data_IF_922555750355
#
_entry.id   IF_922555750355
#
_cell.length_a   1.000
_cell.length_b   1.000
_cell.length_c   1.000
_cell.angle_alpha   90.00
_cell.angle_beta   90.00
_cell.angle_gamma   90.00
#
_symmetry.space_group_name_H-M   'P 1'
#
loop_
_entity.id
_entity.type
_entity.pdbx_description
1 polymer ?
#
# COMPACT_ATOMS: atom_id res chain seq x y z
N UNK A 1 -24.60 -3.47 3.15
CA UNK A 1 -23.32 -3.15 1.95
C UNK A 1 -23.01 -1.88 1.96
N UNK A 2 -21.70 -1.15 1.91
CA UNK A 2 -21.53 0.49 1.49
C UNK A 2 -21.58 0.75 0.57
N UNK A 3 -21.43 1.40 0.05
CA UNK A 3 -21.33 2.06 -1.19
C UNK A 3 -19.80 2.49 -1.74
N UNK A 4 -19.64 2.31 -2.88
CA UNK A 4 -17.65 3.07 -3.28
C UNK A 4 -17.47 4.11 -2.34
N UNK A 5 -18.40 4.95 -2.82
CA UNK A 5 -18.26 6.23 -1.91
C UNK A 5 -18.16 6.54 -0.80
N UNK A 6 -19.10 5.30 0.26
CA UNK A 6 -18.57 5.20 1.68
C UNK A 6 -17.71 4.55 1.91
N UNK A 7 -16.85 3.35 1.25
CA UNK A 7 -15.70 2.79 0.63
C UNK A 7 -14.69 3.86 0.96
N UNK A 8 -14.43 5.17 0.04
CA UNK A 8 -13.32 5.92 -0.59
C UNK A 8 -13.79 6.86 1.02
N UNK A 9 -15.01 7.07 1.94
CA UNK A 9 -14.45 7.67 2.63
C UNK A 9 -13.68 7.28 3.75
N UNK A 10 -13.62 5.93 3.85
CA UNK A 10 -13.40 5.47 5.04
C UNK A 10 -11.80 5.20 4.74
N UNK A 11 -11.70 4.81 3.39
CA UNK A 11 -9.99 4.78 3.43
C UNK A 11 -9.61 6.28 3.47
N UNK A 12 -9.98 7.26 2.94
CA UNK A 12 -9.51 8.26 3.04
C UNK A 12 -9.15 9.09 4.85
N UNK A 13 -10.36 8.87 5.62
CA UNK A 13 -10.19 8.83 6.93
C UNK A 13 -8.94 8.00 7.28
N UNK A 14 -8.41 6.42 6.67
CA UNK A 14 -7.56 5.63 7.31
C UNK A 14 -6.49 6.58 6.87
N UNK A 15 -6.29 7.21 6.03
CA UNK A 15 -5.32 7.65 5.07
C UNK A 15 -4.87 8.87 6.14
N UNK A 16 -5.59 9.69 6.03
CA UNK A 16 -5.36 10.83 7.41
C UNK A 16 -4.88 10.51 8.52
N UNK A 17 -4.93 9.27 8.93
CA UNK A 17 -4.55 8.80 10.59
C UNK A 17 -3.18 8.71 10.08
N UNK A 18 -2.40 8.65 9.26
CA UNK A 18 -0.95 8.45 8.66
C UNK A 18 -0.25 9.77 8.53
N UNK A 19 1.11 10.55 8.98
CA UNK A 19 1.82 10.93 9.28
C UNK A 19 2.57 11.43 7.17
N UNK A 20 2.29 12.54 7.34
CA UNK A 20 2.71 13.03 6.21
C UNK A 20 3.31 12.21 4.97
N UNK A 21 4.62 11.94 5.56
CA UNK A 21 6.04 11.70 5.18
C UNK A 21 5.90 10.22 4.93
N UNK A 22 4.52 9.57 5.12
CA UNK A 22 4.77 8.08 4.36
C UNK A 22 3.29 8.15 2.85
N UNK A 23 3.37 9.49 2.72
CA UNK A 23 3.16 9.51 0.90
C UNK A 23 4.04 10.26 -0.25
N UNK A 24 5.50 10.42 1.04
CA UNK A 24 6.59 10.71 -0.03
C UNK A 24 6.55 9.73 -1.40
N UNK A 25 7.27 9.71 -1.93
CA UNK A 25 7.45 8.88 -3.33
C UNK A 25 5.92 8.45 -3.87
N UNK A 26 5.34 8.43 -3.12
CA UNK A 26 3.36 8.01 -3.71
C UNK A 26 2.97 8.67 -4.52
N UNK A 27 3.57 8.76 -6.18
CA UNK A 27 3.24 9.65 -7.08
C UNK A 27 1.70 9.29 -7.40
N UNK A 28 1.17 8.45 -7.68
CA UNK A 28 -0.02 7.66 -7.72
C UNK A 28 -1.08 7.48 -6.46
N UNK A 29 -0.80 8.36 -5.28
CA UNK A 29 -1.38 8.07 -4.46
C UNK A 29 -1.80 6.91 -3.66
N UNK A 30 -3.40 6.50 -3.48
CA UNK A 30 -3.89 6.16 -3.00
C UNK A 30 -4.87 5.81 -3.77
N UNK A 31 -5.54 4.72 -4.58
CA UNK A 31 -6.46 4.83 -5.65
C UNK A 31 -7.45 4.07 -5.16
N UNK A 32 -9.16 3.95 -5.56
CA UNK A 32 -9.74 3.39 -5.14
C UNK A 32 -9.94 2.44 -6.67
N UNK A 33 -9.83 1.23 -6.67
CA UNK A 33 -10.44 0.40 -7.93
C UNK A 33 -12.22 -0.44 -7.46
N UNK A 34 -13.16 -0.36 -8.18
CA UNK A 34 -14.46 -0.55 -8.15
C UNK A 34 -14.28 -2.02 -8.38
N UNK A 35 -13.71 -2.77 -9.39
CA UNK A 35 -14.06 -4.28 -9.43
C UNK A 35 -12.94 -4.92 -8.29
N UNK A 36 -13.47 -6.18 -8.35
CA UNK A 36 -12.62 -7.46 -7.56
C UNK A 36 -11.32 -7.68 -7.73
N UNK A 37 -10.62 -8.05 -7.15
CA UNK A 37 -9.34 -9.00 -7.98
C UNK A 37 -9.15 -10.07 -6.86
N UNK A 38 -8.76 -11.41 -7.82
CA UNK A 38 -8.34 -12.52 -7.58
C UNK A 38 -6.88 -12.89 -6.92
N UNK A 39 -6.45 -13.28 -6.12
CA UNK A 39 -5.27 -13.80 -6.24
C UNK A 39 -4.82 -15.04 -7.00
N UNK A 40 -3.85 -14.50 -8.24
CA UNK A 40 -3.19 -15.53 -9.22
C UNK A 40 -3.18 -16.81 -8.92
N UNK A 41 -2.84 -17.23 -7.66
CA UNK A 41 -3.37 -18.58 -6.87
C UNK A 41 -4.26 -19.48 -6.62
N UNK A 42 -5.44 -18.65 -6.55
CA UNK A 42 -7.06 -18.66 -6.19
C UNK A 42 -7.31 -19.20 -6.99
N UNK A 43 -7.43 -20.84 -7.06
CA UNK A 43 -8.08 -21.92 -8.45
C UNK A 43 -9.50 -22.09 -8.34
N UNK A 44 -10.37 -21.16 -7.06
CA UNK A 44 -11.74 -21.41 -7.21
C UNK A 44 -12.40 -20.01 -7.20
N UNK A 45 -11.50 -18.98 -7.32
CA UNK A 45 -11.53 -17.62 -7.26
C UNK A 45 -12.21 -17.24 -5.57
N UNK A 46 -11.86 -17.93 -4.85
CA UNK A 46 -11.61 -17.66 -2.93
C UNK A 46 -11.18 -16.64 -2.77
N UNK A 47 -9.93 -16.53 -3.60
CA UNK A 47 -8.75 -15.75 -2.51
C UNK A 47 -8.84 -13.78 -3.13
N UNK A 48 -9.12 -13.61 -2.51
CA UNK A 48 -9.61 -11.94 -2.66
C UNK A 48 -7.87 -11.15 -2.39
N UNK A 49 -7.60 -10.32 -3.55
CA UNK A 49 -6.55 -9.29 -3.10
C UNK A 49 -7.55 -7.94 -3.12
N UNK A 50 -7.04 -7.27 -1.54
CA UNK A 50 -7.90 -6.47 -0.96
C UNK A 50 -7.29 -4.83 -1.14
N UNK A 51 -5.65 -4.80 -1.39
CA UNK A 51 -5.26 -3.95 -1.41
C UNK A 51 -4.00 -3.96 -2.34
N UNK A 52 -3.38 -3.01 -2.71
CA UNK A 52 -1.89 -4.26 -3.59
C UNK A 52 -1.08 -2.32 -3.78
N UNK A 53 0.35 -2.54 -3.69
CA UNK A 53 1.18 -1.28 -3.59
C UNK A 53 2.07 -2.20 -4.92
N UNK A 54 1.51 -1.13 -5.48
CA UNK A 54 2.43 -1.02 -7.05
C UNK A 54 3.36 -0.01 -7.19
N UNK A 55 4.69 -0.64 -7.71
CA UNK A 55 5.75 0.14 -8.06
C UNK A 55 6.08 0.56 -9.28
N UNK A 56 6.30 1.23 -9.77
CA UNK A 56 6.54 1.60 -11.81
C UNK A 56 7.35 2.81 -11.87
N UNK A 57 8.31 2.55 -12.82
CA UNK A 57 8.80 3.70 -14.05
C UNK A 57 8.51 5.49 -13.53
N UNK A 58 6.75 5.25 -13.60
CA UNK A 58 6.19 6.59 -13.77
C UNK A 58 5.69 6.93 -12.20
N UNK A 59 6.21 6.12 -11.27
CA UNK A 59 5.39 6.20 -9.76
C UNK A 59 4.89 5.09 -9.18
N UNK A 60 4.75 5.42 -7.75
CA UNK A 60 4.24 4.27 -7.17
C UNK A 60 2.94 4.91 -6.31
N UNK A 61 1.81 3.26 -6.64
CA UNK A 61 0.38 3.72 -5.91
C UNK A 61 0.14 2.75 -5.24
N UNK A 62 -0.74 2.60 -4.29
CA UNK A 62 -1.61 1.70 -3.97
C UNK A 62 -3.34 1.46 -4.17
N UNK A 63 -3.25 0.49 -4.60
CA UNK A 63 -4.33 -0.05 -5.63
C UNK A 63 -5.34 -0.35 -3.75
N UNK A 64 -6.41 0.56 -3.57
CA UNK A 64 -7.88 0.11 -2.90
C UNK A 64 -8.60 -0.92 -3.66
N UNK A 65 -8.94 -2.18 -3.27
CA UNK A 65 -10.15 -3.02 -4.58
C UNK A 65 -11.59 -2.70 -3.63
N UNK A 66 -12.29 -2.17 -4.07
CA UNK A 66 -13.86 -2.01 -3.30
C UNK A 66 -14.29 -3.26 -3.49
N UNK A 67 -14.68 -3.90 -4.99
CA UNK A 67 -15.38 -5.12 -5.41
C UNK A 67 -14.71 -6.49 -4.11
N UNK A 68 -13.47 -6.06 -3.78
CA UNK A 68 -12.83 -7.54 -3.22
C UNK A 68 -13.64 -7.08 -1.76
N UNK A 69 -13.77 -5.58 -0.92
CA UNK A 69 -13.86 -5.76 0.26
C UNK A 69 -15.52 -5.96 0.09
N UNK A 70 -16.42 -5.39 -0.59
CA UNK A 70 -17.50 -5.78 -0.62
C UNK A 70 -17.95 -7.42 -0.68
N UNK A 71 -16.85 -8.63 -1.41
CA UNK A 71 -17.58 -9.71 -1.57
C UNK A 71 -16.68 -10.53 -0.10
N UNK A 72 -15.65 -9.93 0.02
CA UNK A 72 -15.02 -10.45 1.49
C UNK A 72 -15.74 -10.36 2.66
N UNK A 73 -16.28 -9.15 3.03
CA UNK A 73 -16.51 -8.89 4.23
C UNK A 73 -18.20 -8.25 4.10
N UNK A 74 -19.09 -8.68 3.38
CA UNK A 74 -20.52 -8.41 2.89
C UNK A 74 -21.32 -8.51 4.07
N UNK A 75 -21.12 -9.27 5.45
CA UNK A 75 -21.66 -9.22 6.65
C UNK A 75 -20.97 -8.01 7.13
N UNK A 76 -20.33 -7.47 7.02
CA UNK A 76 -19.59 -6.75 7.89
C UNK A 76 -20.62 -5.00 8.29
N UNK A 77 -20.44 -4.42 9.36
CA UNK A 77 -21.04 -3.47 9.79
C UNK A 77 -19.59 -2.43 9.27
N UNK A 78 -19.95 -0.77 8.84
CA UNK A 78 -19.42 -0.05 8.63
C UNK A 78 -18.37 0.19 9.67
N UNK A 79 -18.28 0.38 11.24
CA UNK A 79 -17.38 0.04 12.57
C UNK A 79 -16.23 -1.31 11.69
N UNK A 80 -16.85 -2.08 11.91
CA UNK A 80 -15.68 -3.58 11.43
C UNK A 80 -15.18 -3.83 10.46
N UNK A 81 -15.85 -3.03 8.78
CA UNK A 81 -15.24 -2.66 7.63
C UNK A 81 -13.93 -1.61 7.42
N UNK A 82 -14.78 -0.40 8.69
CA UNK A 82 -13.12 0.30 8.81
C UNK A 82 -11.91 -0.30 9.57
N UNK A 83 -12.40 -1.41 10.03
CA UNK A 83 -10.94 -1.64 10.78
C UNK A 83 -9.94 -2.68 9.60
N UNK A 84 -10.36 -3.28 9.18
CA UNK A 84 -10.33 -4.14 8.05
C UNK A 84 -9.42 -2.86 6.85
N UNK A 85 -10.26 -2.30 6.60
CA UNK A 85 -9.72 -1.47 5.42
C UNK A 85 -8.22 -0.16 5.93
N UNK A 86 -8.27 0.00 7.01
CA UNK A 86 -7.11 0.63 7.84
C UNK A 86 -6.11 -0.35 7.99
N UNK A 87 -6.55 -1.61 8.68
CA UNK A 87 -5.33 -2.81 8.50
C UNK A 87 -4.97 -3.24 7.13
N UNK A 88 -5.56 -3.08 6.18
CA UNK A 88 -4.78 -3.41 4.62
C UNK A 88 -3.69 -2.07 4.26
N UNK A 89 -4.57 -1.21 4.24
CA UNK A 89 -4.39 0.27 3.70
C UNK A 89 -2.59 0.04 4.51
N UNK A 90 -2.95 -0.20 5.96
CA UNK A 90 -1.52 0.25 6.84
C UNK A 90 -0.48 -0.53 6.40
N UNK A 91 -0.95 -1.73 6.01
CA UNK A 91 0.10 -2.89 5.28
C UNK A 91 0.76 -2.47 3.98
N UNK A 92 -0.23 -1.90 3.06
CA UNK A 92 0.62 -1.56 1.79
C UNK A 92 1.23 -0.52 2.10
N UNK A 93 1.23 0.56 2.85
CA UNK A 93 1.96 1.81 3.14
C UNK A 93 3.20 1.17 3.97
N UNK A 94 3.31 0.06 4.50
CA UNK A 94 4.19 -0.51 5.29
C UNK A 94 5.17 -1.06 4.15
N UNK A 95 4.78 -1.61 3.26
CA UNK A 95 5.42 -2.08 1.92
C UNK A 95 6.32 -0.69 1.31
N UNK A 96 5.50 0.18 1.10
CA UNK A 96 6.30 1.72 0.28
C UNK A 96 7.19 2.07 1.57
N UNK A 97 6.80 2.41 2.94
CA UNK A 97 7.92 2.91 3.51
C UNK A 97 9.06 2.13 3.67
N UNK A 98 8.93 0.30 3.70
CA UNK A 98 10.47 -0.12 3.54
C UNK A 98 10.70 0.20 2.69
N UNK A 99 9.85 0.18 1.55
CA UNK A 99 10.89 0.06 0.28
C UNK A 99 11.82 1.61 0.31
N UNK A 100 11.42 2.58 0.49
CA UNK A 100 12.07 4.10 0.63
C UNK A 100 13.45 3.66 1.50
N UNK A 101 12.89 3.09 2.50
CA UNK A 101 14.37 2.70 3.94
C UNK A 101 15.20 1.81 3.05
N UNK A 102 14.75 0.54 2.51
CA UNK A 102 15.94 -0.05 1.84
C UNK A 102 16.90 0.78 0.21
N UNK A 103 16.37 0.94 0.00
CA UNK A 103 16.61 2.18 -1.27
C UNK A 103 17.64 2.85 -0.52
N UNK A 104 16.99 3.81 0.67
CA UNK A 104 18.21 4.66 1.40
C UNK A 104 19.21 4.19 2.46
N UNK A 105 19.04 2.87 3.00
CA UNK A 105 20.37 1.64 2.79
C UNK A 105 20.92 1.67 1.79
N UNK A 106 20.43 0.99 0.83
CA UNK A 106 21.87 0.97 -0.16
C UNK A 106 22.16 2.27 -1.01
N UNK A 107 22.00 3.32 -0.76
CA UNK A 107 22.26 4.29 -1.10
C UNK A 107 23.68 4.71 -0.34
N UNK A 108 23.08 4.57 1.19
CA UNK A 108 24.31 4.88 1.96
C UNK A 108 24.96 4.08 2.46
N UNK A 109 25.26 2.65 2.00
CA UNK A 109 26.08 1.48 1.87
C UNK A 109 27.02 2.10 0.98
N UNK A 110 26.27 2.51 -0.36
CA UNK A 110 27.69 2.59 -1.72
C UNK A 110 28.30 3.41 -0.73
N UNK A 111 27.62 4.91 -0.31
CA UNK A 111 28.65 6.00 0.29
C UNK A 111 29.19 5.40 0.76
N UNK A 112 29.08 5.22 2.03
CA UNK A 112 30.10 4.58 2.89
C UNK A 112 31.23 3.61 1.95
N UNK A 113 30.68 2.51 1.34
CA UNK A 113 31.85 2.05 0.53
C UNK A 113 32.89 2.83 -0.82
N UNK A 114 32.42 3.70 -1.36
CA UNK A 114 33.21 4.44 -1.52
C UNK A 114 34.22 5.53 -0.58
N UNK A 115 33.74 5.90 0.22
CA UNK A 115 34.58 6.83 1.96
C UNK A 115 35.75 5.74 2.27
N UNK A 116 35.04 4.24 2.24
CA UNK A 116 36.16 4.08 2.35
C UNK A 116 37.22 3.24 1.58
N UNK A 117 37.08 3.40 -0.20
CA UNK A 117 38.11 3.06 -1.10
C UNK A 117 39.02 3.98 -0.96
N UNK A 118 38.32 5.56 -1.14
CA UNK A 118 39.51 6.46 -0.88
C UNK A 118 40.16 6.87 0.64
N UNK A 119 39.70 6.13 1.42
CA UNK A 119 40.55 6.25 2.97
C UNK A 119 42.26 5.05 2.39
N UNK A 120 41.52 4.08 1.21
CA UNK A 120 42.54 3.09 1.55
C UNK A 120 43.53 4.02 0.38
N UNK A 121 43.04 4.77 -0.31
CA UNK A 121 44.45 5.09 -1.36
C UNK A 121 45.05 6.52 -0.69
N UNK A 122 44.73 7.04 0.59
CA UNK A 122 44.96 8.29 1.28
C UNK A 122 46.46 6.99 2.20
#
# INVERSE_FOLDING_TARGET
LISIDEFEELVRKAADELPDRFFDELQGGVAIIEGEKFHPKSADGDIYVMGEYVKSETGNVIYMYYGSFAAAYCGYDKEALYKEVRRVLRHEFRHHVEGMAGIRELEDEDAQALEELLKRRR
#
